data_IF_427323537104
#
_entry.id   IF_427323537104
#
_cell.length_a   1.000
_cell.length_b   1.000
_cell.length_c   1.000
_cell.angle_alpha   90.00
_cell.angle_beta   90.00
_cell.angle_gamma   90.00
#
_symmetry.space_group_name_H-M   'P 1'
#
loop_
_entity.id
_entity.type
_entity.pdbx_description
1 polymer ?
#
# COMPACT_ATOMS: atom_id res chain seq x y z
N UNK A 1 6.75 6.42 -20.93
CA UNK A 1 6.03 6.66 -19.54
C UNK A 1 6.77 5.98 -18.79
N UNK A 2 6.97 6.23 -17.36
CA UNK A 2 7.65 5.81 -16.11
C UNK A 2 7.34 4.38 -15.88
N UNK A 3 8.10 3.14 -16.22
CA UNK A 3 7.59 1.75 -15.30
C UNK A 3 6.84 1.41 -14.13
N UNK A 4 7.40 2.69 -13.04
CA UNK A 4 6.86 2.53 -12.16
C UNK A 4 5.75 2.97 -11.99
N UNK A 5 5.12 4.34 -12.80
CA UNK A 5 3.93 4.91 -12.59
C UNK A 5 3.22 3.54 -13.46
N UNK A 6 3.83 2.72 -14.57
CA UNK A 6 2.80 1.89 -15.33
C UNK A 6 2.43 0.39 -14.07
N UNK A 7 3.74 0.49 -13.29
CA UNK A 7 3.12 -0.80 -12.30
C UNK A 7 2.46 -0.35 -11.47
N UNK A 8 2.29 0.49 -10.85
CA UNK A 8 1.47 1.46 -9.89
C UNK A 8 -0.22 1.35 -10.20
N UNK A 9 -0.19 1.71 -11.90
CA UNK A 9 -1.73 1.82 -12.29
C UNK A 9 -2.52 0.45 -12.79
N UNK A 10 -1.07 -0.53 -12.96
CA UNK A 10 -1.54 -1.76 -13.23
C UNK A 10 -2.45 -2.68 -11.68
N UNK A 11 -1.61 -2.42 -10.42
CA UNK A 11 -1.84 -2.98 -9.64
C UNK A 11 -3.17 -2.28 -8.88
N UNK A 12 -3.65 -0.36 -9.10
CA UNK A 12 -4.59 -0.43 -9.37
C UNK A 12 -5.89 -0.77 -9.84
N UNK A 13 -5.87 -1.24 -11.03
CA UNK A 13 -6.59 -2.17 -12.04
C UNK A 13 -7.06 -3.47 -11.52
N UNK A 14 -5.94 -4.15 -10.93
CA UNK A 14 -6.12 -5.48 -10.31
C UNK A 14 -6.86 -5.53 -8.81
N UNK A 15 -6.72 -4.56 -8.63
CA UNK A 15 -7.32 -4.38 -6.90
C UNK A 15 -8.85 -3.99 -6.99
N UNK A 16 -8.75 -2.76 -8.35
CA UNK A 16 -10.49 -2.64 -8.26
C UNK A 16 -11.16 -3.65 -8.67
N UNK A 17 -10.71 -4.64 -9.84
CA UNK A 17 -11.25 -5.64 -10.16
C UNK A 17 -11.60 -6.57 -9.08
N UNK A 18 -11.15 -7.02 -8.45
CA UNK A 18 -10.94 -8.20 -7.03
C UNK A 18 -11.68 -7.55 -5.86
N UNK A 19 -11.74 -6.38 -5.82
CA UNK A 19 -13.25 -5.02 -5.00
C UNK A 19 -14.30 -5.18 -5.18
N UNK A 20 -14.22 -5.13 -6.75
CA UNK A 20 -15.66 -5.15 -7.26
C UNK A 20 -16.69 -6.38 -7.38
N UNK A 21 -15.65 -7.61 -7.20
CA UNK A 21 -16.10 -9.22 -7.56
C UNK A 21 -16.32 -9.46 -6.22
N UNK A 22 -16.06 -8.66 -4.98
CA UNK A 22 -16.67 -9.01 -3.71
C UNK A 22 -17.50 -8.20 -3.14
N UNK A 23 -17.86 -7.59 -4.37
CA UNK A 23 -19.22 -6.89 -4.10
C UNK A 23 -18.95 -5.52 -3.29
N UNK A 24 -17.85 -5.10 -3.16
CA UNK A 24 -17.50 -3.68 -2.33
C UNK A 24 -17.64 -2.54 -2.95
N UNK A 25 -18.19 -1.45 -2.98
CA UNK A 25 -18.86 -0.46 -3.78
C UNK A 25 -17.27 0.55 -3.30
N UNK A 26 -16.47 0.52 -3.68
CA UNK A 26 -15.04 1.81 -3.41
C UNK A 26 -14.34 2.27 -4.91
N UNK A 27 -13.69 3.41 -4.96
CA UNK A 27 -13.15 3.70 -6.14
C UNK A 27 -11.67 3.78 -5.10
N UNK A 28 -10.93 2.86 -5.73
CA UNK A 28 -9.16 2.69 -5.63
C UNK A 28 -9.00 3.74 -6.30
N UNK A 29 -7.95 4.26 -5.87
CA UNK A 29 -7.19 5.68 -6.21
C UNK A 29 -6.09 5.64 -6.48
N UNK A 30 -5.10 6.07 -7.46
CA UNK A 30 -3.47 6.33 -7.45
C UNK A 30 -3.16 7.36 -6.99
N UNK A 31 -1.92 7.07 -6.36
CA UNK A 31 -1.07 8.36 -6.41
C UNK A 31 -1.82 9.73 -5.24
N UNK A 32 -1.90 9.11 -4.10
CA UNK A 32 -2.60 9.99 -3.31
C UNK A 32 -1.89 10.60 -2.26
N UNK A 33 -2.18 11.67 -1.89
CA UNK A 33 -1.06 12.11 -0.26
C UNK A 33 -2.50 12.37 0.83
N UNK A 34 -1.74 11.82 1.86
CA UNK A 34 -2.58 11.47 2.86
C UNK A 34 -1.73 12.39 4.48
N UNK A 35 -2.35 13.00 4.99
CA UNK A 35 -1.66 13.80 6.48
C UNK A 35 -1.78 13.04 7.44
N UNK A 36 -0.53 12.59 7.56
CA UNK A 36 0.08 11.81 8.82
C UNK A 36 -0.55 12.58 10.05
N UNK A 37 -0.49 12.02 11.43
CA UNK A 37 -0.97 12.70 12.85
C UNK A 37 0.41 13.54 12.83
N UNK A 38 1.57 13.66 12.25
CA UNK A 38 2.46 14.61 12.12
C UNK A 38 2.73 15.79 11.52
N UNK A 39 1.80 15.71 10.66
CA UNK A 39 1.47 16.97 10.20
C UNK A 39 2.13 16.82 8.53
N UNK A 40 3.03 15.78 8.66
CA UNK A 40 3.33 15.29 7.41
C UNK A 40 2.26 14.49 6.18
N UNK A 41 2.99 14.95 5.06
CA UNK A 41 2.01 14.64 4.06
C UNK A 41 3.03 13.31 3.30
N UNK A 42 2.13 12.00 3.21
CA UNK A 42 2.63 10.94 2.62
C UNK A 42 2.02 10.78 1.81
N UNK A 43 2.77 10.33 0.30
CA UNK A 43 2.64 9.69 -0.83
C UNK A 43 2.24 8.03 -0.90
N UNK A 44 1.13 8.04 -1.51
CA UNK A 44 0.38 6.20 -1.46
C UNK A 44 0.47 5.85 -2.55
N UNK A 45 1.20 5.10 -2.85
CA UNK A 45 1.13 4.36 -4.69
C UNK A 45 -0.88 3.86 -4.99
N UNK A 46 -1.06 3.63 -3.95
CA UNK A 46 -2.70 2.68 -4.42
C UNK A 46 -3.52 2.71 -2.87
N UNK A 47 -4.70 3.41 -3.02
CA UNK A 47 -5.44 3.73 -1.61
C UNK A 47 -6.61 3.45 -1.91
N UNK A 48 -7.71 2.35 -0.75
CA UNK A 48 -9.18 3.10 -1.30
C UNK A 48 -9.21 2.71 0.54
N UNK A 49 -10.67 3.26 0.74
CA UNK A 49 -11.91 3.17 1.64
C UNK A 49 -12.82 2.57 1.41
N UNK A 50 -12.98 1.53 2.57
CA UNK A 50 -14.43 1.05 2.52
C UNK A 50 -14.86 0.85 4.17
N UNK A 51 -16.84 0.89 3.62
CA UNK A 51 -17.03 0.22 5.15
C UNK A 51 -17.71 -0.65 5.42
N UNK A 52 -18.20 -1.70 6.49
CA UNK A 52 -18.72 -2.38 6.62
C UNK A 52 -18.96 -2.68 7.65
N UNK A 53 -20.46 -3.09 7.78
CA UNK A 53 -21.39 -2.64 8.67
C UNK A 53 -20.85 -1.27 10.00
N UNK A 54 -20.71 -0.32 9.16
CA UNK A 54 -20.35 1.04 10.11
C UNK A 54 -19.04 1.09 10.33
N UNK A 55 -17.89 0.13 10.02
CA UNK A 55 -16.98 -0.23 9.92
C UNK A 55 -16.26 0.48 9.09
N UNK A 56 -15.69 1.05 9.58
CA UNK A 56 -14.31 1.84 8.22
C UNK A 56 -13.09 1.01 8.47
N UNK A 57 -12.57 0.86 6.88
CA UNK A 57 -11.61 0.36 6.88
C UNK A 57 -10.30 0.87 5.65
N UNK A 58 -9.35 1.33 5.86
CA UNK A 58 -8.74 1.88 4.80
C UNK A 58 -7.20 0.76 4.87
N UNK A 59 -6.87 1.32 3.35
CA UNK A 59 -5.66 0.16 2.72
C UNK A 59 -5.07 1.36 2.07
N UNK A 60 -3.47 0.74 1.80
CA UNK A 60 -2.32 1.82 1.40
C UNK A 60 -1.80 -0.03 0.91
N UNK A 61 -1.49 0.47 -0.55
CA UNK A 61 -0.31 -0.24 -1.52
C UNK A 61 1.07 0.77 -1.26
N UNK A 62 2.28 0.29 -0.92
CA UNK A 62 3.55 0.65 -1.81
C UNK A 62 3.70 -0.54 -2.62
N UNK A 63 3.80 0.16 -4.21
CA UNK A 63 4.43 -0.51 -5.36
C UNK A 63 5.85 -0.58 -5.48
N UNK A 64 6.74 -1.48 -5.13
CA UNK A 64 8.22 -1.48 -5.30
C UNK A 64 8.56 -2.39 -6.26
N UNK A 65 8.68 -1.67 -8.17
CA UNK A 65 9.55 -2.13 -8.86
C UNK A 65 10.63 -2.16 -9.42
N UNK A 66 10.93 -3.09 -8.26
CA UNK A 66 12.88 -3.00 -8.19
C UNK A 66 13.18 -4.43 -8.91
N UNK A 67 14.16 -4.32 -9.59
CA UNK A 67 14.71 -5.76 -9.74
C UNK A 67 15.77 -6.56 -9.01
N UNK A 68 15.78 -5.89 -7.79
CA UNK A 68 16.56 -6.83 -6.61
C UNK A 68 15.30 -7.08 -5.58
N UNK A 69 15.19 -7.70 -4.49
CA UNK A 69 14.68 -8.19 -3.54
C UNK A 69 14.72 -6.91 -2.93
N UNK A 70 13.34 -6.99 -1.87
CA UNK A 70 13.21 -5.43 -0.94
C UNK A 70 14.31 -5.72 0.18
N UNK A 71 15.30 -4.60 0.58
CA UNK A 71 15.55 -4.39 1.67
C UNK A 71 14.60 -4.30 2.67
N UNK A 72 14.97 -4.26 3.81
CA UNK A 72 14.13 -4.14 4.83
C UNK A 72 14.00 -3.04 5.07
N UNK A 73 15.28 -1.66 4.96
CA UNK A 73 15.34 -0.79 5.07
C UNK A 73 13.77 -0.12 4.68
N UNK A 74 13.35 -0.53 3.20
CA UNK A 74 12.10 0.17 2.46
C UNK A 74 10.81 -0.44 3.08
N UNK A 75 10.84 -1.58 4.30
CA UNK A 75 9.67 -1.96 4.84
C UNK A 75 9.64 -1.11 5.85
N UNK A 76 10.53 -0.81 6.64
CA UNK A 76 10.91 -0.35 8.08
C UNK A 76 10.26 1.40 7.84
N UNK A 77 10.60 2.05 6.03
CA UNK A 77 10.24 3.18 6.13
C UNK A 77 8.55 3.37 5.96
N UNK A 78 8.23 2.30 5.16
CA UNK A 78 6.85 2.05 4.72
C UNK A 78 6.00 1.96 5.98
N UNK A 79 6.39 0.86 7.18
CA UNK A 79 5.86 0.86 8.40
C UNK A 79 5.92 2.49 9.26
N UNK A 80 7.10 3.33 9.40
CA UNK A 80 6.37 4.57 9.25
C UNK A 80 5.78 5.41 8.98
N UNK A 81 5.65 5.27 7.78
CA UNK A 81 4.60 6.06 7.10
C UNK A 81 3.22 5.97 7.76
N UNK A 82 2.83 4.32 7.77
CA UNK A 82 1.58 3.74 8.64
C UNK A 82 1.50 3.95 9.72
N UNK A 83 2.44 4.26 10.48
CA UNK A 83 2.32 4.76 11.69
C UNK A 83 1.82 5.97 12.42
N UNK A 84 2.43 6.92 10.89
CA UNK A 84 1.56 7.80 10.98
C UNK A 84 0.72 8.48 10.43
N UNK A 85 0.20 7.70 10.03
CA UNK A 85 -1.64 7.47 9.75
C UNK A 85 -2.47 6.81 10.41
N UNK A 86 -3.79 7.21 10.38
CA UNK A 86 -4.25 6.62 11.57
C UNK A 86 -5.40 5.66 11.19
N UNK A 87 -4.76 4.43 11.66
CA UNK A 87 -6.29 2.96 11.23
C UNK A 87 -5.79 2.93 9.91
N UNK A 88 -4.43 2.53 8.92
CA UNK A 88 -4.61 2.43 7.63
C UNK A 88 -3.88 0.90 7.62
N UNK A 89 -4.55 0.33 7.11
CA UNK A 89 -3.73 -1.54 6.61
C UNK A 89 -2.66 -0.92 5.64
N UNK A 90 -1.70 -1.78 5.67
CA UNK A 90 -0.95 -1.58 4.65
C UNK A 90 -0.11 -2.77 3.72
N UNK A 91 0.21 -2.70 2.38
CA UNK A 91 0.47 -4.13 1.59
C UNK A 91 1.52 -3.15 0.81
N UNK A 92 2.61 -4.03 0.94
CA UNK A 92 3.67 -3.72 -0.41
C UNK A 92 3.82 -5.06 -1.09
N UNK A 93 3.97 -4.39 -2.58
CA UNK A 93 4.20 -5.52 -3.71
C UNK A 93 5.26 -5.26 -4.26
N UNK A 94 5.93 -6.01 -4.80
CA UNK A 94 6.78 -6.07 -5.23
C UNK A 94 7.22 -7.51 -6.29
N UNK A 95 7.93 -7.04 -7.52
CA UNK A 95 7.90 -8.23 -8.23
C UNK A 95 8.94 -9.39 -8.40
N UNK A 96 9.86 -9.13 -7.57
CA UNK A 96 11.17 -9.67 -6.99
C UNK A 96 10.95 -10.73 -5.63
N UNK A 97 10.20 -10.06 -4.46
CA UNK A 97 9.87 -10.45 -3.42
C UNK A 97 10.89 -9.59 -1.76
N UNK A 98 10.93 -10.10 -0.85
CA UNK A 98 11.60 -9.37 0.00
C UNK A 98 12.90 -10.27 0.27
N UNK A 99 14.22 -9.01 0.88
CA UNK A 99 15.12 -9.88 1.32
C UNK A 99 14.77 -10.23 2.92
N UNK A 100 15.43 -11.90 2.96
CA UNK A 100 14.89 -12.45 4.27
C UNK A 100 14.99 -11.18 5.91
N UNK A 101 15.66 -10.49 6.25
CA UNK A 101 15.31 -9.66 6.36
C UNK A 101 14.12 -8.25 6.97
N UNK A 102 13.86 -8.53 5.60
CA UNK A 102 12.15 -7.35 5.54
C UNK A 102 11.47 -8.36 5.38
N UNK A 103 10.85 -9.41 4.88
CA UNK A 103 10.52 -10.27 5.22
C UNK A 103 10.03 -10.72 6.64
N UNK A 104 10.64 -10.86 7.37
CA UNK A 104 10.45 -11.10 8.99
C UNK A 104 10.10 -9.60 9.62
N UNK A 105 10.48 -8.56 9.12
CA UNK A 105 9.98 -7.51 10.06
C UNK A 105 8.57 -7.56 9.85
N UNK A 106 8.31 -7.72 8.31
CA UNK A 106 7.26 -7.40 7.58
C UNK A 106 5.76 -8.41 8.24
N UNK A 107 6.32 -9.55 8.41
CA UNK A 107 5.10 -10.51 9.33
C UNK A 107 5.35 -9.88 10.64
N UNK A 108 6.35 -9.96 11.52
CA UNK A 108 5.55 -9.51 12.75
C UNK A 108 5.06 -7.85 12.91
N UNK A 109 4.61 -7.12 11.86
CA UNK A 109 4.14 -6.15 12.68
C UNK A 109 2.78 -5.80 11.52
N UNK A 110 2.54 -6.70 10.75
CA UNK A 110 1.38 -6.68 9.72
C UNK A 110 -0.01 -6.45 10.84
#
# INVERSE_FOLDING_TARGET
MNQNIEYEKFTQKIYQELINARGISTSVKHDVKLIGRSGQKHQIDVYWEYSINGIQHKVAIECKNYKKEIPIGKVRDFYGILSDLTDVSGIMITKVGYQKGAKKYADYYR
#
